data_IF_818961630918
#
_entry.id   IF_818961630918
#
_cell.length_a   1.000
_cell.length_b   1.000
_cell.length_c   1.000
_cell.angle_alpha   90.00
_cell.angle_beta   90.00
_cell.angle_gamma   90.00
#
_symmetry.space_group_name_H-M   'P 1'
#
loop_
_entity.id
_entity.type
_entity.pdbx_description
1 polymer ?
#
# COMPACT_ATOMS: atom_id res chain seq x y z
N UNK A 1 24.66 6.36 2.12
CA UNK A 1 24.16 7.57 2.13
C UNK A 1 25.47 7.91 2.38
N UNK A 2 26.42 8.42 1.31
CA UNK A 2 27.89 9.38 1.57
C UNK A 2 27.84 10.89 1.02
N UNK A 3 26.82 11.39 1.38
CA UNK A 3 27.12 13.06 1.46
C UNK A 3 27.58 13.41 2.43
N UNK A 4 28.47 14.65 2.43
CA UNK A 4 29.19 15.63 3.35
C UNK A 4 28.67 15.63 4.08
N UNK A 5 28.59 16.71 5.70
CA UNK A 5 28.15 16.78 6.24
C UNK A 5 27.61 18.47 5.62
N UNK A 6 26.58 19.27 6.04
CA UNK A 6 25.98 20.29 5.78
C UNK A 6 26.79 21.32 6.22
N UNK A 7 27.24 22.42 5.27
CA UNK A 7 27.85 24.08 6.55
C UNK A 7 26.96 24.34 7.07
N UNK A 8 26.99 24.08 8.43
CA UNK A 8 25.85 24.80 8.98
C UNK A 8 25.52 25.98 9.01
N UNK A 9 26.48 27.20 8.76
CA UNK A 9 26.36 28.60 8.03
C UNK A 9 24.79 28.74 6.96
N UNK A 10 24.32 27.41 6.34
CA UNK A 10 23.37 27.73 5.27
C UNK A 10 22.14 27.53 6.00
N UNK A 11 22.32 27.13 7.43
CA UNK A 11 20.94 27.12 8.28
C UNK A 11 21.06 28.35 8.91
N UNK A 12 21.91 29.58 8.84
CA UNK A 12 21.24 30.33 9.34
C UNK A 12 20.44 31.25 9.38
N UNK A 13 19.82 31.22 7.66
CA UNK A 13 18.82 31.76 6.95
C UNK A 13 17.80 30.78 6.10
N UNK A 14 16.66 30.90 7.25
CA UNK A 14 15.22 29.98 7.22
C UNK A 14 14.31 30.70 6.04
N UNK A 15 14.72 31.76 5.55
CA UNK A 15 13.76 32.23 4.01
C UNK A 15 14.35 31.96 3.27
N UNK A 16 15.87 31.61 3.18
CA UNK A 16 16.55 31.21 1.66
C UNK A 16 16.46 29.25 1.91
N UNK A 17 16.11 28.84 3.02
CA UNK A 17 15.91 27.57 2.59
C UNK A 17 14.53 26.99 1.99
N UNK A 18 13.86 27.80 2.28
CA UNK A 18 12.14 27.55 1.89
C UNK A 18 11.85 28.11 0.37
N UNK A 19 13.00 28.70 0.01
CA UNK A 19 13.28 29.35 -1.00
C UNK A 19 13.50 27.90 -1.98
N UNK A 20 14.40 27.11 -1.63
CA UNK A 20 14.87 25.77 -2.40
C UNK A 20 14.01 24.78 -2.40
N UNK A 21 13.77 23.97 -3.69
CA UNK A 21 13.07 22.90 -3.94
C UNK A 21 13.85 21.74 -3.37
N UNK A 22 13.01 20.24 -2.98
CA UNK A 22 13.64 18.85 -2.58
C UNK A 22 14.85 18.65 -3.15
N UNK A 23 15.72 19.14 -4.38
CA UNK A 23 16.53 18.10 -4.91
C UNK A 23 17.86 19.04 -4.39
N UNK A 24 17.48 20.57 -4.04
CA UNK A 24 18.28 21.59 -4.40
C UNK A 24 18.92 21.11 -2.15
N UNK A 25 17.64 21.20 -1.18
CA UNK A 25 17.80 21.37 -0.21
C UNK A 25 19.01 19.64 0.23
N UNK A 26 18.35 18.34 -0.45
CA UNK A 26 19.06 17.16 -0.52
C UNK A 26 20.62 17.51 -1.24
N UNK A 27 21.22 18.34 -1.62
CA UNK A 27 22.22 18.54 -2.29
C UNK A 27 22.80 19.41 -1.05
N UNK A 28 22.35 20.00 -0.43
CA UNK A 28 23.20 20.43 0.66
C UNK A 28 24.16 20.47 1.77
N UNK A 29 23.58 18.53 1.96
CA UNK A 29 24.49 17.56 2.77
C UNK A 29 23.62 17.30 3.85
N UNK A 30 24.40 16.54 4.55
CA UNK A 30 23.79 15.36 5.99
C UNK A 30 23.47 16.49 6.94
N UNK A 31 22.66 16.53 8.19
CA UNK A 31 22.34 17.14 9.18
C UNK A 31 23.45 16.09 10.25
N UNK A 32 24.54 17.30 10.93
CA UNK A 32 25.54 16.27 11.60
C UNK A 32 25.98 16.63 13.13
N UNK A 33 24.80 17.72 13.58
CA UNK A 33 25.21 18.12 14.58
C UNK A 33 23.68 18.61 14.68
N UNK A 34 23.22 19.01 16.45
CA UNK A 34 22.21 19.66 16.48
C UNK A 34 21.85 21.02 16.29
N UNK A 35 20.67 21.35 16.23
CA UNK A 35 20.54 22.76 16.08
C UNK A 35 19.25 23.49 16.55
N UNK A 36 19.64 24.99 17.10
CA UNK A 36 18.21 25.94 18.07
C UNK A 36 18.07 26.71 17.01
N UNK A 37 16.49 27.07 16.57
CA UNK A 37 16.10 28.31 16.29
C UNK A 37 15.20 28.83 17.36
N UNK A 38 15.69 29.83 17.54
CA UNK A 38 14.17 30.44 18.64
C UNK A 38 13.42 31.33 17.99
N UNK A 39 12.04 31.72 18.66
CA UNK A 39 11.07 32.46 18.09
C UNK A 39 11.81 34.32 17.49
N UNK A 40 11.95 34.36 16.68
CA UNK A 40 12.59 35.93 16.07
C UNK A 40 13.86 35.48 15.36
N UNK A 41 14.70 34.56 15.69
CA UNK A 41 15.71 34.31 14.57
C UNK A 41 15.84 33.91 13.43
N UNK A 42 16.49 34.20 12.48
CA UNK A 42 16.28 34.27 11.08
C UNK A 42 17.13 32.91 10.68
N UNK A 43 17.67 32.06 11.54
CA UNK A 43 17.68 30.99 11.10
C UNK A 43 18.32 29.74 12.30
N UNK A 44 18.60 28.71 12.05
CA UNK A 44 18.93 28.03 12.84
C UNK A 44 20.62 27.80 13.22
N UNK A 45 21.27 27.75 14.61
CA UNK A 45 22.30 27.97 15.28
C UNK A 45 22.63 26.28 15.49
N UNK A 46 24.18 26.12 15.32
CA UNK A 46 24.80 24.77 15.50
C UNK A 46 24.34 24.45 17.79
N UNK A 47 24.23 23.44 18.06
CA UNK A 47 24.62 23.54 19.78
C UNK A 47 25.15 22.24 19.89
N UNK A 48 25.82 22.00 21.22
CA UNK A 48 25.87 20.74 21.40
C UNK A 48 24.75 19.88 22.04
N UNK A 49 25.51 18.57 21.79
CA UNK A 49 24.26 17.85 22.43
C UNK A 49 23.43 17.92 24.08
N UNK A 50 23.79 18.45 24.68
CA UNK A 50 23.87 18.41 25.95
C UNK A 50 22.63 19.70 25.95
N UNK A 51 23.11 20.71 25.32
CA UNK A 51 22.42 21.82 25.34
C UNK A 51 21.11 21.94 24.68
N UNK A 52 20.62 20.69 23.55
CA UNK A 52 19.63 20.24 22.93
C UNK A 52 18.92 19.64 23.36
N UNK A 53 19.55 18.42 24.27
CA UNK A 53 18.93 17.51 25.53
C UNK A 53 18.44 18.23 26.73
N UNK A 54 19.08 19.18 26.88
CA UNK A 54 18.57 20.08 28.55
C UNK A 54 17.52 20.67 28.10
N UNK A 55 17.32 21.72 26.84
CA UNK A 55 16.31 22.40 25.67
C UNK A 55 14.58 21.38 25.68
N UNK A 56 15.14 20.31 24.84
CA UNK A 56 13.94 18.92 24.84
C UNK A 56 13.12 19.09 26.42
N UNK A 57 14.28 18.73 27.37
CA UNK A 57 13.82 18.16 28.18
C UNK A 57 12.55 19.10 29.24
N UNK A 58 13.28 20.54 29.33
CA UNK A 58 12.71 21.48 29.89
C UNK A 58 11.66 21.63 29.38
N UNK A 59 11.23 21.72 28.24
CA UNK A 59 10.26 22.41 27.50
C UNK A 59 9.45 21.13 27.47
N UNK A 60 9.22 19.41 27.62
CA UNK A 60 8.54 18.35 27.39
C UNK A 60 7.75 18.61 29.19
N UNK A 61 8.80 18.55 30.24
CA UNK A 61 8.47 18.72 31.39
C UNK A 61 7.09 19.78 31.12
N UNK A 62 7.53 21.26 30.72
CA UNK A 62 6.39 22.36 31.21
C UNK A 62 5.25 22.29 30.20
N UNK A 63 4.97 21.13 29.43
CA UNK A 63 4.08 21.32 28.84
C UNK A 63 2.70 19.73 28.96
N UNK A 64 1.33 20.13 29.05
CA UNK A 64 0.64 19.23 29.60
C UNK A 64 0.95 17.86 28.45
N UNK A 65 0.72 16.60 28.68
CA UNK A 65 1.41 15.15 27.70
C UNK A 65 0.45 15.46 26.43
N UNK A 66 -0.81 15.99 26.91
CA UNK A 66 -1.80 15.72 25.35
C UNK A 66 -1.76 16.60 24.69
N UNK A 67 -0.46 17.43 25.05
CA UNK A 67 -0.15 18.51 23.85
C UNK A 67 1.44 18.05 23.11
N UNK A 68 1.34 17.10 23.55
CA UNK A 68 2.71 16.52 23.13
C UNK A 68 2.58 15.33 22.21
N UNK A 69 2.89 15.49 20.90
CA UNK A 69 2.74 14.37 20.14
C UNK A 69 4.41 14.12 19.50
N UNK A 70 4.53 12.69 19.06
CA UNK A 70 5.81 11.97 18.23
C UNK A 70 4.79 11.25 17.47
N UNK A 71 5.92 11.61 15.91
CA UNK A 71 5.44 10.58 14.58
C UNK A 71 7.21 10.57 13.90
N UNK A 72 6.76 9.45 13.58
CA UNK A 72 8.06 8.62 12.95
C UNK A 72 7.97 8.27 11.65
N UNK A 73 9.13 8.85 10.96
CA UNK A 73 9.06 8.08 9.71
C UNK A 73 9.69 6.90 9.04
N UNK A 74 9.37 5.64 8.55
CA UNK A 74 9.52 4.38 8.26
C UNK A 74 10.81 3.77 7.37
N UNK A 75 11.67 5.21 7.13
CA UNK A 75 12.79 5.48 6.13
C UNK A 75 13.94 4.83 7.20
N UNK A 76 14.59 3.86 7.14
CA UNK A 76 16.38 3.86 7.81
C UNK A 76 16.07 3.13 9.16
N UNK A 77 14.92 3.24 9.84
CA UNK A 77 14.65 3.01 11.32
C UNK A 77 14.06 1.44 11.58
N UNK A 78 15.13 0.89 12.75
CA UNK A 78 14.42 -0.18 13.24
C UNK A 78 13.57 -0.47 13.95
N UNK A 79 13.11 -2.01 13.96
CA UNK A 79 11.28 -2.22 14.81
C UNK A 79 12.11 -1.45 16.41
N UNK A 80 13.05 -1.93 17.09
CA UNK A 80 13.75 -1.09 18.53
C UNK A 80 13.52 -0.42 18.66
N UNK A 81 13.74 1.00 17.47
CA UNK A 81 13.16 2.65 17.29
C UNK A 81 11.80 2.24 17.80
N UNK A 82 10.74 2.21 16.84
CA UNK A 82 9.91 2.04 17.38
C UNK A 82 9.04 1.50 18.38
N UNK A 83 9.56 0.31 19.15
CA UNK A 83 9.44 -0.26 20.11
C UNK A 83 10.03 1.03 21.23
N UNK A 84 11.34 1.65 21.18
CA UNK A 84 11.80 2.40 22.36
C UNK A 84 10.53 3.67 22.42
N UNK A 85 10.76 4.27 20.76
CA UNK A 85 9.78 5.49 20.86
C UNK A 85 8.16 5.57 21.48
N UNK A 86 7.42 4.36 20.83
CA UNK A 86 6.32 4.17 21.37
C UNK A 86 6.13 4.06 23.75
N UNK A 87 7.47 3.37 23.62
CA UNK A 87 7.38 3.63 25.06
C UNK A 87 7.52 5.02 25.91
N UNK A 88 8.46 5.35 25.06
CA UNK A 88 9.18 6.93 25.66
C UNK A 88 7.78 7.85 25.76
N UNK A 89 7.00 7.96 24.62
CA UNK A 89 5.48 8.88 24.50
C UNK A 89 4.63 7.92 25.57
N UNK A 90 4.48 7.21 25.82
CA UNK A 90 3.27 6.96 26.66
C UNK A 90 3.99 6.74 27.70
N UNK A 91 5.55 6.92 28.30
CA UNK A 91 5.83 7.03 29.45
C UNK A 91 5.94 8.64 29.96
N UNK A 92 6.00 9.22 28.54
CA UNK A 92 5.72 10.89 28.63
C UNK A 92 4.44 11.24 29.39
N UNK A 93 3.20 10.42 29.30
CA UNK A 93 2.04 10.79 29.43
C UNK A 93 1.12 10.73 28.10
N UNK A 94 1.70 10.82 27.03
CA UNK A 94 1.05 11.09 25.41
C UNK A 94 0.72 9.94 25.03
N UNK A 95 -0.14 9.37 24.21
CA UNK A 95 -1.00 8.00 23.28
C UNK A 95 -0.46 8.81 21.69
N UNK A 96 -0.40 10.09 21.77
CA UNK A 96 -0.55 10.54 20.43
C UNK A 96 1.20 10.37 19.84
N UNK A 97 1.32 9.07 19.18
CA UNK A 97 2.65 8.69 18.17
C UNK A 97 1.79 7.63 17.30
N UNK A 98 2.06 8.37 16.56
CA UNK A 98 1.59 7.32 15.16
C UNK A 98 3.21 7.33 14.04
N UNK A 99 3.16 6.67 13.14
CA UNK A 99 4.04 6.65 11.82
C UNK A 99 3.40 6.85 10.75
N UNK A 100 4.13 7.17 9.61
CA UNK A 100 4.06 6.87 8.01
C UNK A 100 2.80 5.62 7.79
N UNK A 101 2.71 4.69 8.69
CA UNK A 101 1.98 3.56 8.00
C UNK A 101 0.07 4.13 8.37
N UNK A 102 0.21 5.05 9.28
CA UNK A 102 -1.22 5.86 9.25
C UNK A 102 -2.20 5.93 7.95
N UNK A 103 -1.09 7.09 6.91
CA UNK A 103 -1.38 7.47 5.79
C UNK A 103 -2.24 6.32 4.44
N UNK A 104 -0.81 5.10 4.94
CA UNK A 104 -0.87 4.40 3.87
C UNK A 104 -1.30 3.11 4.14
N UNK A 105 -1.69 2.41 4.61
CA UNK A 105 -1.88 1.06 5.07
C UNK A 105 -3.10 0.94 6.22
N UNK A 106 -3.60 1.84 7.01
CA UNK A 106 -4.54 1.94 8.07
C UNK A 106 -5.99 1.02 7.41
N UNK A 107 -6.36 2.15 6.60
CA UNK A 107 -7.53 1.57 5.57
C UNK A 107 -7.64 0.03 5.74
N UNK A 108 -6.32 -1.02 4.92
CA UNK A 108 -6.39 -2.33 4.75
C UNK A 108 -5.84 -2.85 6.26
N UNK A 109 -5.37 -2.67 7.31
CA UNK A 109 -5.42 -2.85 8.48
C UNK A 109 -6.58 -3.16 9.15
N UNK A 110 -7.78 -2.20 9.19
CA UNK A 110 -9.10 -1.81 9.35
C UNK A 110 -10.26 -2.57 8.85
N UNK A 111 -9.80 -2.97 7.19
CA UNK A 111 -10.48 -3.35 6.59
C UNK A 111 -10.05 -5.11 6.54
N UNK A 112 -9.04 -5.65 6.45
CA UNK A 112 -8.06 -6.66 7.08
C UNK A 112 -8.59 -7.66 8.31
N UNK A 113 -8.65 -6.96 9.55
CA UNK A 113 -8.90 -7.49 10.52
C UNK A 113 -10.32 -7.39 10.92
N UNK A 114 -11.05 -6.37 10.28
CA UNK A 114 -12.85 -6.88 9.91
C UNK A 114 -13.28 -8.19 9.21
N UNK A 115 -12.14 -8.62 8.21
CA UNK A 115 -12.77 -9.62 6.88
C UNK A 115 -12.74 -10.72 7.36
N UNK A 116 -10.36 -10.73 7.91
CA UNK A 116 -10.35 -12.07 7.73
C UNK A 116 -10.11 -11.81 9.97
N UNK A 117 -9.93 -11.24 10.70
CA UNK A 117 -9.94 -11.31 12.22
C UNK A 117 -8.37 -10.97 12.15
N UNK A 118 -7.40 -10.81 11.09
CA UNK A 118 -5.84 -10.30 11.14
C UNK A 118 -5.74 -8.91 10.23
N UNK A 119 -4.94 -8.21 10.55
CA UNK A 119 -4.44 -7.26 10.51
C UNK A 119 -3.67 -6.74 9.36
N UNK A 120 -2.63 -8.32 9.12
CA UNK A 120 -1.72 -8.39 7.94
C UNK A 120 -2.36 -8.89 6.89
N UNK A 121 -0.99 -8.71 5.70
CA UNK A 121 -1.23 -9.72 4.90
C UNK A 121 -1.43 -10.85 5.11
N UNK A 122 -2.01 -11.67 4.07
CA UNK A 122 -2.21 -13.14 4.52
C UNK A 122 -1.31 -14.49 3.98
N UNK A 123 -0.78 -13.93 2.69
CA UNK A 123 0.18 -14.57 2.45
C UNK A 123 1.59 -13.75 2.02
N UNK A 124 2.52 -14.55 1.23
CA UNK A 124 3.93 -13.99 1.36
C UNK A 124 4.20 -13.95 -0.03
N UNK A 125 5.27 -13.45 -0.41
CA UNK A 125 5.70 -12.58 -1.89
C UNK A 125 6.57 -14.41 -2.68
N UNK A 126 6.11 -15.47 -1.86
CA UNK A 126 6.21 -16.90 -2.62
C UNK A 126 5.12 -17.17 -2.88
N UNK A 127 3.77 -16.96 -2.56
CA UNK A 127 2.71 -17.41 -2.85
C UNK A 127 2.48 -16.59 -4.21
N UNK A 128 2.90 -15.68 -4.48
CA UNK A 128 2.93 -15.31 -6.18
C UNK A 128 3.59 -15.81 -6.97
N UNK A 129 4.18 -16.98 -6.90
CA UNK A 129 5.18 -17.33 -8.15
C UNK A 129 4.30 -18.87 -7.87
N UNK A 130 3.80 -19.47 -8.74
CA UNK A 130 3.12 -20.51 -9.24
C UNK A 130 1.51 -20.81 -9.05
N UNK A 131 1.42 -19.24 -8.29
CA UNK A 131 0.14 -18.94 -8.20
C UNK A 131 -0.98 -18.69 -9.93
N UNK A 132 -1.80 -19.42 -10.42
CA UNK A 132 -2.63 -19.01 -11.30
C UNK A 132 -3.17 -17.83 -11.58
N UNK A 133 -3.28 -17.09 -10.77
CA UNK A 133 -4.02 -15.79 -11.26
C UNK A 133 -3.24 -14.51 -10.26
N UNK A 134 -2.72 -13.57 -10.57
CA UNK A 134 -1.68 -12.61 -9.55
C UNK A 134 -3.14 -11.41 -10.42
N UNK A 135 -3.58 -10.84 -9.05
CA UNK A 135 -3.97 -9.26 -9.65
C UNK A 135 -3.84 -8.16 -8.91
N UNK A 136 -3.21 -7.12 -9.30
CA UNK A 136 -3.23 -6.05 -8.90
C UNK A 136 -4.54 -5.18 -9.09
N UNK A 137 -4.77 -4.56 -7.85
CA UNK A 137 -5.39 -3.53 -7.58
C UNK A 137 -4.58 -2.30 -7.35
N UNK A 138 -5.21 -1.18 -8.47
CA UNK A 138 -4.63 0.14 -8.10
C UNK A 138 -2.66 0.12 -7.26
N UNK A 139 -2.41 -0.61 -7.95
CA UNK A 139 -0.93 -0.73 -7.64
C UNK A 139 -0.45 -0.39 -8.89
N UNK A 140 1.45 0.23 -9.04
CA UNK A 140 2.68 0.35 -9.84
C UNK A 140 3.58 -0.66 -9.51
N UNK A 141 3.30 -1.68 -9.53
CA UNK A 141 4.59 -2.44 -9.25
C UNK A 141 6.02 -1.85 -9.66
N UNK A 142 6.23 -2.22 -10.94
CA UNK A 142 6.72 -1.16 -11.66
C UNK A 142 8.39 -0.10 -11.55
N UNK A 143 7.30 0.71 -11.15
CA UNK A 143 7.72 1.88 -10.81
C UNK A 143 7.61 2.36 -9.10
N UNK A 144 6.92 2.15 -8.29
CA UNK A 144 6.66 1.90 -7.13
C UNK A 144 7.41 0.77 -6.12
N UNK A 145 7.53 -0.34 -6.63
CA UNK A 145 8.15 -1.82 -5.93
C UNK A 145 9.03 -2.81 -6.66
N UNK A 146 10.24 -1.88 -7.18
CA UNK A 146 10.51 -2.32 -8.46
C UNK A 146 11.52 -4.02 -8.29
N UNK A 147 11.90 -4.22 -7.01
CA UNK A 147 11.92 -5.46 -6.31
C UNK A 147 11.11 -7.01 -6.71
N UNK A 148 9.72 -6.07 -6.83
CA UNK A 148 8.66 -7.18 -6.97
C UNK A 148 8.43 -7.77 -8.26
N UNK A 149 9.40 -6.78 -8.72
CA UNK A 149 9.05 -7.65 -10.84
C UNK A 149 9.87 -8.38 -11.20
N UNK A 150 11.02 -8.33 -10.10
CA UNK A 150 11.97 -10.42 -9.97
C UNK A 150 11.47 -11.03 -9.91
N UNK A 151 9.80 -10.95 -8.67
CA UNK A 151 9.37 -12.27 -8.13
C UNK A 151 8.21 -12.14 -9.29
N UNK A 152 7.71 -11.03 -10.04
CA UNK A 152 6.99 -11.33 -10.77
C UNK A 152 7.22 -12.45 -12.47
N UNK A 153 8.52 -11.92 -12.19
CA UNK A 153 9.02 -12.51 -13.80
C UNK A 153 9.41 -13.77 -13.28
N UNK A 154 9.88 -14.82 -11.91
CA UNK A 154 9.53 -16.04 -11.78
C UNK A 154 8.00 -16.33 -12.08
N UNK A 155 7.14 -16.19 -11.60
CA UNK A 155 5.52 -16.28 -11.26
C UNK A 155 5.04 -16.29 -13.14
N UNK A 156 5.84 -15.64 -13.94
CA UNK A 156 5.27 -16.08 -15.49
C UNK A 156 6.11 -16.97 -15.87
N UNK A 157 7.18 -17.20 -15.44
CA UNK A 157 7.86 -18.16 -15.77
C UNK A 157 6.93 -19.75 -15.42
N UNK A 158 6.49 -19.33 -14.08
CA UNK A 158 5.69 -20.79 -14.09
C UNK A 158 4.14 -20.80 -14.12
N UNK A 159 4.02 -20.00 -15.22
CA UNK A 159 2.54 -19.75 -16.20
C UNK A 159 1.55 -18.90 -15.04
N UNK A 160 1.79 -18.58 -14.39
CA UNK A 160 1.08 -17.11 -13.42
C UNK A 160 0.87 -16.38 -14.35
N UNK A 161 -0.66 -15.90 -14.44
CA UNK A 161 -1.09 -14.80 -15.28
C UNK A 161 -1.39 -13.80 -14.36
N UNK A 162 -1.28 -12.56 -14.71
CA UNK A 162 -0.96 -11.18 -14.31
C UNK A 162 -2.29 -10.20 -14.52
N UNK A 163 -3.25 -9.84 -13.88
CA UNK A 163 -4.56 -8.94 -14.18
C UNK A 163 -3.99 -7.64 -13.81
N UNK A 164 -4.46 -6.63 -14.25
CA UNK A 164 -4.61 -5.19 -13.46
C UNK A 164 -5.79 -4.17 -13.27
N UNK A 165 -6.26 -3.95 -12.34
CA UNK A 165 -7.19 -3.17 -12.24
C UNK A 165 -6.90 -1.74 -11.74
N UNK A 166 -6.87 -0.74 -12.64
CA UNK A 166 -6.16 1.12 -12.06
C UNK A 166 -6.20 1.42 -13.48
N UNK A 167 -6.55 2.93 -12.77
CA UNK A 167 -7.07 3.73 -13.37
C UNK A 167 -5.84 4.48 -14.78
N UNK A 168 -4.60 4.28 -14.66
CA UNK A 168 -3.99 4.30 -15.06
C UNK A 168 -3.11 3.15 -15.75
N UNK A 169 -2.63 2.93 -17.09
CA UNK A 169 -2.22 1.99 -17.61
C UNK A 169 -0.77 2.20 -17.91
N UNK A 170 0.11 1.08 -16.85
CA UNK A 170 1.65 1.60 -16.64
C UNK A 170 2.20 0.57 -17.84
N UNK A 171 3.48 1.34 -18.65
CA UNK A 171 4.27 0.73 -19.66
C UNK A 171 4.99 -0.24 -19.45
N UNK A 172 5.58 0.17 -17.70
CA UNK A 172 6.49 -0.87 -17.27
C UNK A 172 6.09 -1.98 -16.75
N UNK A 173 4.51 -2.66 -17.00
CA UNK A 173 3.95 -3.75 -16.81
C UNK A 173 3.69 -4.50 -18.05
N UNK A 174 3.43 -3.68 -19.51
CA UNK A 174 3.33 -4.55 -20.61
C UNK A 174 5.17 -4.80 -21.00
N UNK A 175 5.74 -4.19 -20.67
CA UNK A 175 7.67 -4.77 -21.30
C UNK A 175 8.52 -4.26 -20.25
N UNK A 176 8.51 -5.16 -19.22
CA UNK A 176 9.74 -4.79 -17.95
C UNK A 176 11.06 -5.65 -18.26
N UNK A 177 12.17 -4.88 -18.26
CA UNK A 177 13.37 -5.41 -18.20
C UNK A 177 14.10 -5.56 -16.55
N UNK A 178 14.27 -6.92 -16.61
CA UNK A 178 15.13 -7.15 -14.75
C UNK A 178 16.55 -7.22 -15.03
N UNK A 179 17.10 -6.44 -14.50
CA UNK A 179 18.60 -6.30 -14.97
C UNK A 179 19.21 -7.35 -14.14
N UNK A 180 18.78 -7.51 -12.94
CA UNK A 180 19.30 -8.78 -12.71
C UNK A 180 18.99 -10.37 -13.05
N UNK A 181 18.65 -10.23 -14.18
CA UNK A 181 18.39 -11.29 -15.25
C UNK A 181 18.71 -11.25 -16.88
N UNK A 182 19.87 -11.67 -17.16
CA UNK A 182 20.24 -11.65 -18.44
C UNK A 182 18.78 -11.78 -19.94
N UNK A 183 18.31 -12.38 -19.87
CA UNK A 183 17.51 -12.93 -20.70
C UNK A 183 16.49 -11.87 -20.81
N UNK A 184 15.97 -11.63 -19.47
CA UNK A 184 14.89 -10.27 -19.45
C UNK A 184 15.35 -9.05 -19.10
N UNK A 185 16.98 -8.45 -19.23
CA UNK A 185 17.31 -7.46 -19.47
C UNK A 185 17.54 -7.02 -21.18
N UNK A 186 18.04 -8.20 -22.23
CA UNK A 186 18.21 -7.93 -23.27
C UNK A 186 16.42 -7.98 -23.79
N UNK A 187 15.98 -9.33 -23.69
CA UNK A 187 14.25 -8.85 -24.42
C UNK A 187 13.17 -8.03 -23.75
N UNK A 188 13.07 -7.96 -22.42
CA UNK A 188 11.81 -7.60 -21.72
C UNK A 188 11.25 -9.07 -21.59
N UNK A 189 10.34 -8.36 -20.06
CA UNK A 189 8.80 -9.75 -20.00
C UNK A 189 7.81 -8.79 -20.39
N UNK A 190 6.81 -9.69 -20.51
CA UNK A 190 5.77 -9.13 -20.64
C UNK A 190 5.04 -9.40 -19.20
N UNK A 191 5.06 -9.11 -18.38
CA UNK A 191 4.23 -9.48 -17.14
C UNK A 191 2.56 -9.32 -17.18
N UNK A 192 2.17 -8.14 -17.14
CA UNK A 192 0.90 -7.95 -17.66
C UNK A 192 -0.26 -8.99 -18.74
N UNK A 193 -0.59 -9.59 -18.98
CA UNK A 193 -1.82 -10.41 -19.13
C UNK A 193 -3.05 -9.96 -20.07
N UNK A 194 -3.70 -9.39 -18.85
CA UNK A 194 -4.67 -8.21 -19.20
C UNK A 194 -4.59 -7.11 -17.96
N UNK A 195 -4.98 -6.31 -18.82
CA UNK A 195 -5.30 -4.98 -18.49
C UNK A 195 -7.37 -4.24 -18.01
N UNK A 196 -7.59 -3.95 -16.64
CA UNK A 196 -9.29 -3.32 -16.73
C UNK A 196 -8.67 -1.91 -15.89
N UNK A 197 -9.01 -1.16 -17.26
CA UNK A 197 -8.81 0.35 -16.72
C UNK A 197 -10.42 0.57 -16.27
N UNK A 198 -9.97 1.70 -15.32
CA UNK A 198 -11.32 1.88 -14.35
C UNK A 198 -11.14 3.32 -14.05
N UNK A 199 -12.24 4.02 -13.89
CA UNK A 199 -12.62 5.73 -13.33
C UNK A 199 -11.95 5.96 -12.13
N UNK A 200 -11.05 6.48 -11.95
CA UNK A 200 -11.03 7.39 -10.30
C UNK A 200 -12.46 6.97 -9.36
N UNK A 201 -12.38 5.82 -8.26
CA UNK A 201 -12.74 5.46 -7.64
C UNK A 201 -13.93 4.96 -7.93
N UNK A 202 -13.62 4.25 -9.03
CA UNK A 202 -14.68 2.86 -9.83
C UNK A 202 -14.53 1.98 -9.27
N UNK A 203 -13.46 1.79 -7.92
CA UNK A 203 -12.97 0.21 -7.91
C UNK A 203 -13.99 -0.84 -7.28
N UNK A 204 -14.97 -0.31 -6.16
CA UNK A 204 -15.66 -1.00 -5.57
C UNK A 204 -17.31 -1.56 -7.03
N UNK A 205 -17.74 -0.42 -7.84
CA UNK A 205 -18.44 -0.73 -8.66
C UNK A 205 -17.64 -1.67 -10.06
N UNK A 206 -16.68 -1.68 -10.29
CA UNK A 206 -15.89 -2.83 -10.58
C UNK A 206 -16.13 -4.00 -10.50
N UNK A 207 -15.51 -4.56 -9.10
CA UNK A 207 -15.56 -5.39 -7.92
C UNK A 207 -16.90 -5.90 -7.80
N UNK A 208 -17.93 -5.19 -7.82
CA UNK A 208 -19.29 -5.81 -7.70
C UNK A 208 -20.06 -6.01 -9.28
N UNK A 209 -19.57 -5.61 -9.68
CA UNK A 209 -20.27 -5.93 -11.37
C UNK A 209 -19.30 -7.61 -11.97
N UNK A 210 -17.66 -7.77 -10.84
CA UNK A 210 -17.47 -9.29 -11.43
C UNK A 210 -17.85 -10.14 -10.49
N UNK A 211 -18.28 -9.76 -8.88
CA UNK A 211 -19.10 -10.71 -8.44
C UNK A 211 -20.44 -10.95 -8.69
N UNK A 212 -21.04 -10.19 -9.14
CA UNK A 212 -22.36 -10.06 -9.48
C UNK A 212 -22.44 -11.46 -11.09
N UNK A 213 -21.20 -11.11 -12.05
CA UNK A 213 -21.05 -11.99 -13.12
C UNK A 213 -20.74 -13.42 -12.23
N UNK A 214 -19.63 -13.83 -11.52
CA UNK A 214 -19.52 -15.04 -10.59
C UNK A 214 -20.53 -15.60 -10.27
N UNK A 215 -21.38 -14.81 -9.12
CA UNK A 215 -22.74 -15.16 -8.71
C UNK A 215 -24.09 -15.94 -9.53
N UNK A 216 -24.08 -15.24 -10.68
CA UNK A 216 -25.16 -15.05 -11.75
C UNK A 216 -24.81 -16.45 -12.62
N UNK A 217 -23.75 -17.27 -12.64
CA UNK A 217 -22.81 -18.15 -13.37
C UNK A 217 -22.42 -19.06 -12.37
N UNK A 218 -21.96 -19.15 -11.37
CA UNK A 218 -22.13 -20.44 -10.40
C UNK A 218 -20.89 -20.52 -10.16
N UNK A 219 -19.94 -20.01 -10.61
CA UNK A 219 -18.74 -19.44 -10.28
C UNK A 219 -17.91 -19.16 -8.99
N UNK A 220 -18.66 -19.10 -8.14
CA UNK A 220 -18.21 -18.93 -6.55
C UNK A 220 -18.12 -20.32 -5.63
N UNK A 221 -17.47 -20.42 -4.66
CA UNK A 221 -17.11 -21.88 -3.64
C UNK A 221 -18.49 -21.57 -2.46
N UNK A 222 -19.29 -22.23 -2.99
CA UNK A 222 -20.65 -22.30 -2.32
C UNK A 222 -20.44 -22.80 -0.72
N UNK A 223 -19.31 -23.84 -0.38
CA UNK A 223 -19.26 -24.67 -0.08
C UNK A 223 -18.18 -23.41 0.98
N UNK A 224 -17.18 -23.05 0.38
CA UNK A 224 -16.54 -22.09 1.51
C UNK A 224 -17.21 -21.18 1.89
N UNK A 225 -18.39 -20.90 0.71
CA UNK A 225 -19.12 -19.29 1.98
C UNK A 225 -19.91 -19.58 2.91
N UNK A 226 -20.66 -20.79 2.60
CA UNK A 226 -21.38 -21.33 3.93
C UNK A 226 -20.69 -21.60 5.13
N UNK A 227 -19.07 -22.18 4.85
CA UNK A 227 -18.50 -22.89 5.98
C UNK A 227 -17.53 -21.84 6.76
N UNK A 228 -16.76 -20.77 6.11
CA UNK A 228 -15.97 -20.19 6.37
C UNK A 228 -16.16 -18.70 6.56
N UNK A 229 -17.61 -17.78 5.86
CA UNK A 229 -17.67 -16.37 5.82
C UNK A 229 -19.24 -16.48 6.44
N UNK A 230 -19.27 -14.90 7.01
CA UNK A 230 -20.88 -14.48 7.29
C UNK A 230 -21.09 -13.61 6.37
N UNK A 231 -22.31 -13.26 6.93
CA UNK A 231 -23.05 -12.10 5.78
C UNK A 231 -23.08 -12.00 4.44
N UNK A 232 -22.81 -13.20 3.81
CA UNK A 232 -23.09 -13.84 2.19
C UNK A 232 -24.34 -12.79 1.89
N UNK A 233 -25.19 -13.76 2.46
CA UNK A 233 -27.05 -13.25 2.28
C UNK A 233 -27.17 -12.05 1.55
N UNK A 234 -26.56 -10.90 2.40
CA UNK A 234 -26.82 -9.67 2.69
C UNK A 234 -26.01 -8.81 1.42
N UNK A 235 -24.81 -9.24 1.40
CA UNK A 235 -24.08 -9.00 -0.01
C UNK A 235 -24.74 -9.28 -1.10
N UNK A 236 -25.03 -10.66 -1.32
CA UNK A 236 -25.77 -11.06 -2.36
C UNK A 236 -26.79 -10.48 -3.08
N UNK A 237 -28.05 -9.94 -1.92
CA UNK A 237 -29.60 -9.31 -1.81
C UNK A 237 -28.51 -7.85 -2.65
N UNK A 238 -27.28 -7.22 -2.18
CA UNK A 238 -26.79 -5.93 -2.58
C UNK A 238 -26.44 -6.12 -4.01
N UNK A 239 -25.79 -6.85 -4.23
CA UNK A 239 -25.34 -6.84 -5.82
C UNK A 239 -26.35 -7.37 -6.59
N UNK A 240 -27.47 -8.16 -6.53
CA UNK A 240 -28.57 -8.46 -6.85
C UNK A 240 -29.47 -7.21 -7.70
N UNK A 241 -29.55 -5.95 -6.75
CA UNK A 241 -30.34 -4.96 -6.83
C UNK A 241 -29.38 -4.37 -7.58
N UNK A 242 -28.09 -4.03 -7.78
CA UNK A 242 -27.82 -3.02 -8.58
C UNK A 242 -27.27 -3.51 -9.71
N UNK A 243 -28.05 -2.28 -10.82
CA UNK A 243 -28.41 -2.79 -12.70
C UNK A 243 -26.62 -3.14 -12.88
N UNK A 244 -26.29 -3.37 -14.15
CA UNK A 244 -25.01 -3.74 -14.56
C UNK A 244 -25.20 -2.09 -15.26
N UNK A 245 -26.03 -1.37 -15.76
CA UNK A 245 -25.66 -0.09 -16.11
C UNK A 245 -25.56 0.90 -15.26
N UNK A 246 -25.61 0.64 -13.86
CA UNK A 246 -24.53 1.76 -13.25
C UNK A 246 -23.50 1.02 -12.64
N UNK A 247 -23.22 0.26 -12.17
CA UNK A 247 -21.88 -0.85 -12.48
C UNK A 247 -21.06 0.37 -13.30
N UNK A 248 -21.67 -0.18 -14.66
CA UNK A 248 -20.47 0.14 -15.69
C UNK A 248 -20.28 2.07 -15.47
N UNK A 249 -21.35 2.72 -15.21
CA UNK A 249 -21.38 4.46 -15.34
C UNK A 249 -20.01 4.50 -13.89
N UNK A 250 -20.25 3.93 -13.30
CA UNK A 250 -19.68 3.94 -11.57
C UNK A 250 -18.41 3.14 -11.65
N UNK A 251 -17.91 2.16 -12.09
CA UNK A 251 -16.68 1.70 -12.71
C UNK A 251 -15.82 2.77 -13.81
N UNK A 252 -16.67 2.91 -14.43
CA UNK A 252 -15.93 3.62 -15.81
C UNK A 252 -15.38 2.29 -16.83
N UNK A 253 -16.40 0.87 -16.85
CA UNK A 253 -15.95 -0.44 -17.68
C UNK A 253 -16.95 -0.89 -17.70
N UNK A 254 -16.84 -1.31 -18.93
CA UNK A 254 -18.00 -2.31 -19.55
C UNK A 254 -18.49 -3.37 -18.82
N UNK A 255 -19.48 -3.87 -18.86
CA UNK A 255 -19.99 -5.59 -18.43
C UNK A 255 -19.18 -6.40 -19.39
N UNK A 256 -18.24 -6.94 -20.45
CA UNK A 256 -18.01 -7.22 -20.75
C UNK A 256 -16.41 -7.51 -19.91
N UNK A 257 -15.84 -6.26 -19.90
CA UNK A 257 -14.64 -5.97 -19.23
C UNK A 257 -14.81 -6.83 -17.76
N UNK A 258 -16.13 -6.26 -16.90
CA UNK A 258 -15.90 -7.16 -15.92
C UNK A 258 -16.33 -8.91 -15.64
N UNK A 259 -16.93 -8.98 -17.01
CA UNK A 259 -16.77 -10.41 -17.27
C UNK A 259 -16.01 -11.00 -17.44
N UNK A 260 -15.22 -10.28 -18.65
CA UNK A 260 -13.62 -11.11 -18.96
C UNK A 260 -12.58 -11.10 -17.90
N UNK A 261 -13.07 -10.23 -17.04
CA UNK A 261 -12.39 -10.65 -15.44
C UNK A 261 -12.71 -11.53 -14.86
N UNK A 262 -14.17 -11.52 -14.94
CA UNK A 262 -14.81 -12.37 -14.10
C UNK A 262 -14.54 -14.34 -14.28
N UNK A 263 -14.36 -14.26 -16.01
CA UNK A 263 -13.93 -15.87 -16.60
C UNK A 263 -12.56 -15.67 -16.05
N UNK A 264 -11.93 -14.58 -16.56
CA UNK A 264 -10.09 -15.21 -16.02
C UNK A 264 -9.92 -15.61 -14.75
N UNK A 265 -10.91 -14.95 -13.84
CA UNK A 265 -10.60 -15.67 -12.32
C UNK A 265 -11.30 -16.98 -12.08
N UNK A 266 -12.61 -16.85 -12.46
CA UNK A 266 -13.46 -18.48 -12.60
C UNK A 266 -12.25 -19.55 -12.68
N UNK A 267 -11.39 -19.62 -14.14
CA UNK A 267 -10.80 -20.37 -14.53
C UNK A 267 -9.51 -20.64 -13.60
N UNK A 268 -8.97 -19.66 -12.80
CA UNK A 268 -8.18 -19.85 -11.85
C UNK A 268 -8.25 -20.88 -10.77
N UNK A 269 -7.43 -21.97 -10.55
CA UNK A 269 -7.84 -22.62 -8.93
C UNK A 269 -6.98 -21.95 -7.76
N UNK A 270 -6.25 -20.81 -8.26
CA UNK A 270 -5.22 -19.99 -7.16
C UNK A 270 -5.52 -18.76 -7.65
N UNK A 271 -5.22 -17.80 -6.90
CA UNK A 271 -5.54 -16.06 -7.15
C UNK A 271 -4.87 -15.79 -6.01
N UNK A 272 -4.00 -15.09 -6.36
CA UNK A 272 -3.64 -13.30 -5.03
C UNK A 272 -3.83 -12.70 -5.04
N UNK A 273 -4.19 -11.63 -4.67
CA UNK A 273 -5.17 -10.38 -4.10
C UNK A 273 -3.85 -9.38 -4.30
N UNK A 274 -3.37 -8.22 -4.72
CA UNK A 274 -1.56 -7.47 -4.19
C UNK A 274 -3.14 -5.79 -4.32
N UNK A 275 -2.73 -5.25 -3.45
CA UNK A 275 -3.16 -4.10 -3.67
C UNK A 275 -2.07 -2.36 -2.87
N UNK A 276 -1.82 -1.64 -3.19
CA UNK A 276 -1.20 -0.27 -2.75
C UNK A 276 -2.38 0.81 -2.71
N UNK A 277 -1.27 1.84 -2.51
CA UNK A 277 -1.68 3.25 -2.11
C UNK A 277 -3.02 3.71 -2.80
N UNK A 278 -3.41 3.11 -4.39
CA UNK A 278 -4.55 3.66 -4.90
C UNK A 278 -5.82 3.51 -4.09
N UNK A 279 -5.83 1.86 -3.56
CA UNK A 279 -6.96 1.49 -3.22
C UNK A 279 -6.91 2.15 -1.38
N UNK A 280 -6.10 2.21 -0.83
CA UNK A 280 -6.13 3.16 0.43
C UNK A 280 -6.11 4.97 0.72
N UNK A 281 -5.79 5.53 -0.25
CA UNK A 281 -5.33 6.68 0.25
C UNK A 281 -6.74 7.75 -0.94
N UNK A 282 -7.71 7.20 -0.18
CA UNK A 282 -9.41 7.84 -0.53
C UNK A 282 -10.26 7.44 0.46
N UNK A 283 -11.16 8.33 0.38
CA UNK A 283 -12.79 8.37 1.51
C UNK A 283 -12.78 7.07 1.34
N UNK A 284 -12.68 6.15 0.95
CA UNK A 284 -13.78 4.72 0.42
C UNK A 284 -12.99 3.74 1.08
N UNK A 285 -11.51 4.38 1.26
CA UNK A 285 -10.11 3.03 1.37
C UNK A 285 -10.35 1.82 2.03
N UNK A 286 -11.24 1.98 2.72
CA UNK A 286 -11.64 0.62 4.32
C UNK A 286 -12.10 -0.35 2.96
N UNK A 287 -13.42 0.55 2.52
CA UNK A 287 -14.62 -0.24 1.58
C UNK A 287 -13.96 -0.70 0.61
N UNK A 288 -12.77 -0.12 -0.20
CA UNK A 288 -12.33 -0.66 -1.72
C UNK A 288 -11.20 -1.79 -0.97
N UNK A 289 -10.93 -1.78 0.28
CA UNK A 289 -10.08 -3.19 0.90
C UNK A 289 -11.23 -4.67 1.31
N UNK A 290 -12.66 -4.30 1.35
CA UNK A 290 -13.49 -5.16 2.02
C UNK A 290 -14.02 -5.66 0.47
N UNK A 291 -13.69 -4.61 -0.22
CA UNK A 291 -14.33 -5.33 -1.85
C UNK A 291 -13.46 -6.15 -2.40
N UNK A 292 -12.45 -6.20 -2.35
CA UNK A 292 -10.89 -7.01 -2.73
C UNK A 292 -11.49 -8.27 -1.73
N UNK A 293 -11.24 -8.49 -0.55
CA UNK A 293 -11.70 -9.24 0.44
C UNK A 293 -13.00 -9.75 -0.06
N UNK A 294 -14.04 -9.28 0.03
CA UNK A 294 -15.68 -10.14 -0.88
C UNK A 294 -14.81 -11.04 -1.90
N UNK A 295 -14.37 -10.09 -2.83
CA UNK A 295 -14.05 -10.94 -4.38
C UNK A 295 -12.71 -12.24 -4.33
N UNK A 296 -12.22 -12.42 -3.42
CA UNK A 296 -11.01 -13.73 -2.72
C UNK A 296 -12.32 -14.29 -1.69
N UNK A 297 -12.93 -14.07 -0.89
CA UNK A 297 -13.73 -15.15 -0.40
C UNK A 297 -14.94 -15.79 -1.15
N UNK A 298 -15.47 -15.28 -1.85
CA UNK A 298 -16.25 -15.37 -3.00
C UNK A 298 -15.80 -16.53 -3.74
N UNK A 299 -14.79 -17.05 -3.54
CA UNK A 299 -13.84 -18.39 -4.15
C UNK A 299 -12.80 -18.79 -3.84
N UNK A 300 -12.89 -18.89 -2.25
CA UNK A 300 -12.22 -19.25 -1.21
C UNK A 300 -10.92 -19.11 -1.24
N UNK A 301 -10.47 -18.06 -1.65
CA UNK A 301 -9.23 -17.59 -1.95
C UNK A 301 -7.79 -17.24 -1.03
N UNK A 302 -8.56 -17.40 0.34
CA UNK A 302 -7.93 -17.73 1.72
C UNK A 302 -7.11 -18.49 2.40
N UNK A 303 -6.48 -18.74 3.15
CA UNK A 303 -6.19 -19.76 4.16
C UNK A 303 -5.58 -20.79 3.39
N UNK A 304 -4.57 -21.14 1.95
CA UNK A 304 -4.37 -22.03 1.63
C UNK A 304 -3.33 -21.73 0.86
N UNK A 305 -2.20 -22.67 0.21
CA UNK A 305 -1.01 -22.17 -0.56
C UNK A 305 -0.88 -21.31 -1.99
N UNK A 306 -0.41 -20.46 -2.15
CA UNK A 306 -0.53 -19.53 -3.42
C UNK A 306 -1.66 -18.54 -3.75
N UNK A 307 -2.39 -18.24 -2.88
CA UNK A 307 -3.50 -17.94 -2.43
C UNK A 307 -3.55 -16.60 -1.23
N UNK A 308 -3.84 -15.44 -1.36
CA UNK A 308 -4.00 -14.69 -0.24
C UNK A 308 -4.49 -13.37 -0.65
N UNK A 309 -4.52 -12.72 0.08
CA UNK A 309 -4.59 -11.34 0.00
C UNK A 309 -3.59 -10.28 0.92
N UNK A 310 -2.82 -9.61 -0.17
CA UNK A 310 -1.73 -9.01 -0.12
C UNK A 310 -1.59 -7.01 -0.17
N UNK A 311 -1.56 -7.02 0.97
CA UNK A 311 -1.36 -5.12 1.09
C UNK A 311 -0.15 -4.77 0.94
N UNK A 312 0.15 -4.58 -0.23
CA UNK A 312 1.79 -4.48 -0.57
C UNK A 312 2.63 -3.28 -0.07
N UNK A 313 3.16 -3.28 0.78
CA UNK A 313 3.89 -2.39 1.67
C UNK A 313 5.47 -1.19 1.02
N UNK A 314 5.05 0.34 0.70
CA UNK A 314 6.16 0.74 0.21
C UNK A 314 7.80 1.14 1.24
N UNK A 315 7.10 1.32 2.40
CA UNK A 315 8.75 1.51 3.26
C UNK A 315 9.03 -0.15 3.96
N UNK A 316 10.41 0.01 4.30
CA UNK A 316 11.47 -1.36 4.51
C UNK A 316 10.90 -1.74 6.00
N UNK A 317 10.13 -0.72 6.92
CA UNK A 317 9.99 -0.67 8.27
C UNK A 317 8.41 0.09 8.34
N UNK A 318 7.53 -0.62 7.52
CA UNK A 318 5.79 0.07 7.75
C UNK A 318 5.05 -1.52 8.44
#
# INVERSE_FOLDING_TARGET
NTMPAIDPARMADVTALSKLREPELRRLGRISSPMIRRRGEGGFRPVEWEEAFQHMTERIQSIDPKRLAFYLVSRGTVNETYYVAQKVARFLGSNHIDNSARVCHAPSTTALKYATGFAATTCSYQDMIGTDLLVFFGSNPANNQPVVMKYLHHAKQQGTKVALVNTFREPGMEKYWVPSNLKSALLGTRISDAFFQIQPGGDIAFINGVLKHLLENGWIDREFIKERTIDWPLLEKELLRQPFEALEKDAGASREQMLAFARMYAAAKSAVFVWSMGITMHRHGVDNVKAIANLALARGMVGRPKTGLMAIRGHSGV
#
